data_IF_041577516380
#
_entry.id   IF_041577516380
#
_cell.length_a   1.000
_cell.length_b   1.000
_cell.length_c   1.000
_cell.angle_alpha   90.00
_cell.angle_beta   90.00
_cell.angle_gamma   90.00
#
_symmetry.space_group_name_H-M   'P 1'
#
loop_
_entity.id
_entity.type
_entity.pdbx_description
1 polymer ?
#
# COMPACT_ATOMS: atom_id res chain seq x y z
N UNK A 1 32.30 -19.49 34.01
CA UNK A 1 32.93 -21.36 33.52
C UNK A 1 32.30 -22.15 34.63
N UNK A 2 31.62 -23.12 34.34
CA UNK A 2 31.36 -23.98 33.29
C UNK A 2 30.41 -24.18 32.63
N UNK A 3 30.04 -24.46 31.25
CA UNK A 3 30.25 -25.77 30.96
C UNK A 3 29.99 -26.71 31.10
N UNK A 4 29.06 -27.61 29.86
CA UNK A 4 29.09 -28.37 28.64
C UNK A 4 27.73 -29.13 28.40
N UNK A 5 27.34 -29.33 27.32
CA UNK A 5 27.33 -30.09 26.23
C UNK A 5 26.54 -31.16 26.30
N UNK A 6 25.72 -31.85 25.11
CA UNK A 6 24.97 -33.15 24.52
C UNK A 6 24.05 -33.10 24.07
N UNK A 7 23.66 -33.09 22.76
CA UNK A 7 23.98 -33.66 22.14
C UNK A 7 22.50 -34.76 21.57
N UNK A 8 21.81 -34.84 20.79
CA UNK A 8 21.78 -36.09 19.57
C UNK A 8 20.71 -36.91 19.91
N UNK A 9 19.77 -37.39 18.84
CA UNK A 9 19.06 -38.51 18.96
C UNK A 9 19.15 -38.63 17.16
N UNK A 10 19.62 -39.70 16.85
CA UNK A 10 20.24 -40.82 15.54
C UNK A 10 19.39 -41.75 15.64
N UNK A 11 18.66 -42.22 14.99
CA UNK A 11 17.69 -43.52 14.84
C UNK A 11 18.19 -44.64 14.17
N UNK A 12 18.65 -45.98 14.95
CA UNK A 12 19.42 -47.04 14.15
C UNK A 12 18.43 -48.14 12.88
N UNK A 13 19.33 -48.19 11.98
CA UNK A 13 19.06 -49.28 11.09
C UNK A 13 19.89 -50.19 11.13
N UNK A 14 19.63 -51.38 11.62
CA UNK A 14 20.67 -52.78 12.08
C UNK A 14 20.19 -53.72 11.00
N UNK A 15 21.64 -53.78 10.12
CA UNK A 15 21.92 -55.89 9.79
C UNK A 15 23.34 -56.18 9.00
N UNK A 16 24.01 -56.42 9.94
CA UNK A 16 25.57 -56.87 8.93
C UNK A 16 25.35 -58.36 9.07
N UNK A 17 25.83 -58.76 8.31
CA UNK A 17 26.79 -60.29 8.27
C UNK A 17 28.09 -60.18 7.24
N UNK A 18 29.10 -60.42 7.80
CA UNK A 18 30.04 -61.67 7.57
C UNK A 18 30.49 -61.75 6.34
N UNK A 19 31.86 -61.25 5.98
CA UNK A 19 33.12 -61.53 6.19
C UNK A 19 34.30 -61.31 4.74
N UNK A 20 35.23 -61.23 5.26
CA UNK A 20 36.48 -61.61 4.72
C UNK A 20 37.60 -60.86 3.83
N UNK A 21 39.26 -60.99 4.30
CA UNK A 21 39.95 -60.78 3.66
C UNK A 21 40.84 -59.06 2.82
N UNK A 22 41.47 -58.31 3.61
CA UNK A 22 42.94 -58.48 3.21
C UNK A 22 43.21 -57.06 1.64
N UNK A 23 44.12 -56.01 2.48
CA UNK A 23 45.18 -55.49 1.48
C UNK A 23 44.71 -54.16 0.57
N UNK A 24 45.63 -53.09 0.83
CA UNK A 24 45.60 -51.67 0.17
C UNK A 24 46.94 -52.26 -0.09
N UNK A 25 47.45 -50.59 -1.44
CA UNK A 25 47.32 -49.65 -1.38
C UNK A 25 47.75 -49.61 -3.13
N UNK A 26 47.27 -48.48 -3.79
CA UNK A 26 47.75 -47.47 -4.84
C UNK A 26 47.14 -46.48 -5.43
N UNK A 27 47.99 -45.38 -5.44
CA UNK A 27 47.79 -44.03 -5.80
C UNK A 27 47.44 -43.40 -7.12
N UNK A 28 47.29 -42.02 -6.95
CA UNK A 28 46.96 -41.17 -8.47
C UNK A 28 46.26 -41.67 -9.76
N UNK A 29 46.32 -40.59 -10.38
CA UNK A 29 45.30 -38.64 -10.24
C UNK A 29 44.08 -38.47 -10.92
N UNK A 30 44.13 -37.04 -10.92
CA UNK A 30 43.59 -36.10 -10.95
C UNK A 30 43.06 -36.25 -12.77
N UNK A 31 42.18 -35.40 -13.40
CA UNK A 31 42.15 -34.43 -14.77
C UNK A 31 41.48 -33.04 -14.32
N UNK A 32 42.30 -32.23 -14.96
CA UNK A 32 42.18 -30.66 -15.24
C UNK A 32 41.28 -30.34 -16.48
N UNK A 33 40.28 -29.34 -16.41
CA UNK A 33 39.67 -28.78 -17.92
C UNK A 33 39.62 -27.43 -17.56
N UNK A 34 40.20 -26.77 -18.53
CA UNK A 34 40.76 -24.80 -18.16
C UNK A 34 39.02 -25.07 -19.75
N UNK A 35 38.62 -23.78 -19.26
CA UNK A 35 38.14 -22.77 -20.56
C UNK A 35 37.95 -21.10 -19.81
N UNK A 36 39.23 -20.21 -20.84
CA UNK A 36 39.26 -19.60 -21.05
C UNK A 36 38.18 -18.32 -20.82
N UNK A 37 38.56 -17.26 -19.99
CA UNK A 37 38.63 -16.04 -19.67
C UNK A 37 38.60 -15.10 -20.69
N UNK A 38 37.76 -14.43 -21.29
CA UNK A 38 37.43 -12.94 -22.40
C UNK A 38 38.08 -11.71 -21.59
N UNK A 39 38.55 -10.94 -21.76
CA UNK A 39 39.13 -9.78 -21.61
C UNK A 39 38.57 -8.89 -22.31
N UNK A 40 37.54 -7.64 -22.44
CA UNK A 40 37.34 -6.93 -22.97
C UNK A 40 38.00 -5.50 -24.31
N UNK A 41 37.31 -6.04 -25.43
CA UNK A 41 38.18 -4.85 -26.26
C UNK A 41 37.20 -3.38 -26.30
N UNK A 42 37.80 -2.65 -25.97
CA UNK A 42 38.13 -1.20 -25.91
C UNK A 42 37.18 -0.92 -27.40
N UNK A 43 36.07 -0.62 -27.92
CA UNK A 43 35.60 0.24 -28.84
C UNK A 43 35.24 1.62 -28.43
N UNK A 44 36.38 2.71 -28.94
CA UNK A 44 36.41 3.63 -28.66
C UNK A 44 35.45 4.84 -29.78
N UNK A 45 34.03 5.03 -29.17
CA UNK A 45 32.92 5.72 -30.59
C UNK A 45 33.19 7.10 -29.81
N UNK A 46 33.85 8.41 -29.95
CA UNK A 46 33.73 9.42 -29.40
C UNK A 46 31.67 10.27 -29.94
N UNK A 47 31.80 11.04 -29.11
CA UNK A 47 30.77 11.86 -29.28
C UNK A 47 29.05 10.98 -29.45
N UNK A 48 28.25 10.64 -27.99
CA UNK A 48 27.35 10.98 -27.89
C UNK A 48 26.99 11.01 -26.14
N UNK A 49 27.54 11.55 -25.64
CA UNK A 49 27.55 11.37 -23.96
C UNK A 49 25.96 11.55 -23.64
N UNK A 50 24.79 12.08 -24.32
CA UNK A 50 23.77 11.58 -24.64
C UNK A 50 22.88 9.93 -24.55
N UNK A 51 23.02 9.52 -25.44
CA UNK A 51 22.46 8.32 -25.67
C UNK A 51 22.97 7.01 -24.71
N UNK A 52 23.85 7.52 -24.04
CA UNK A 52 24.16 6.12 -22.99
C UNK A 52 23.45 6.20 -22.09
N UNK A 53 23.48 8.05 -21.65
CA UNK A 53 22.35 8.36 -20.38
C UNK A 53 21.12 7.68 -20.47
N UNK A 54 20.88 8.49 -21.69
CA UNK A 54 19.32 7.78 -22.22
C UNK A 54 18.79 6.10 -22.11
N UNK A 55 20.01 5.77 -22.77
CA UNK A 55 19.65 4.21 -22.70
C UNK A 55 19.68 3.34 -21.35
N UNK A 56 20.59 3.96 -20.24
CA UNK A 56 20.67 3.79 -19.11
C UNK A 56 19.06 3.94 -18.35
N UNK A 57 18.28 5.30 -18.50
CA UNK A 57 17.57 5.60 -17.67
C UNK A 57 15.90 4.97 -18.63
N UNK A 58 16.20 4.72 -20.06
CA UNK A 58 14.89 4.16 -20.44
C UNK A 58 15.01 2.31 -19.93
N UNK A 59 16.18 1.64 -19.65
CA UNK A 59 15.81 0.21 -18.54
C UNK A 59 16.14 0.51 -17.41
N UNK A 60 15.83 1.79 -16.52
CA UNK A 60 15.30 2.56 -15.10
C UNK A 60 13.91 2.12 -15.46
N UNK A 61 13.50 2.66 -16.08
CA UNK A 61 12.30 3.02 -16.49
C UNK A 61 11.32 1.41 -16.70
N UNK A 62 11.86 0.58 -17.80
CA UNK A 62 11.22 -0.57 -17.94
C UNK A 62 11.61 -1.49 -16.92
N UNK A 63 12.36 -1.61 -15.88
CA UNK A 63 12.67 -2.05 -14.62
C UNK A 63 11.60 -1.93 -13.69
N UNK A 64 11.40 -0.66 -13.33
CA UNK A 64 9.99 0.10 -12.80
C UNK A 64 8.83 -0.15 -12.70
N UNK A 65 8.69 -0.18 -14.17
CA UNK A 65 7.20 -0.83 -14.92
C UNK A 65 6.84 -2.20 -14.49
N UNK A 66 8.13 -2.93 -14.70
CA UNK A 66 8.26 -4.38 -14.85
C UNK A 66 8.25 -4.55 -12.75
N UNK A 67 8.69 -4.14 -12.17
CA UNK A 67 8.83 -4.10 -10.91
C UNK A 67 6.66 -3.54 -10.20
N UNK A 68 6.53 -2.26 -10.78
CA UNK A 68 5.00 -2.13 -10.60
C UNK A 68 4.18 -3.06 -10.76
N UNK A 69 4.03 -3.65 -12.06
CA UNK A 69 3.44 -4.49 -12.45
C UNK A 69 3.00 -5.88 -11.65
N UNK A 70 4.35 -6.40 -11.04
CA UNK A 70 4.68 -7.59 -10.41
C UNK A 70 4.27 -7.36 -9.32
N UNK A 71 4.41 -6.06 -8.16
CA UNK A 71 3.67 -5.30 -6.64
C UNK A 71 2.37 -5.61 -7.16
N UNK A 72 1.91 -5.29 -8.45
CA UNK A 72 0.41 -5.17 -8.34
C UNK A 72 -0.26 -6.75 -8.25
N UNK A 73 0.05 -7.23 -9.15
CA UNK A 73 -0.42 -8.86 -9.54
C UNK A 73 0.08 -9.66 -7.93
N UNK A 74 0.84 -9.12 -7.26
CA UNK A 74 1.28 -9.73 -5.80
C UNK A 74 0.49 -9.24 -4.97
N UNK A 75 -0.43 -8.17 -5.06
CA UNK A 75 -1.00 -7.33 -4.26
C UNK A 75 -0.30 -6.80 -3.14
N UNK A 76 0.78 -6.39 -3.33
CA UNK A 76 1.55 -5.76 -2.51
C UNK A 76 1.93 -4.27 -2.56
N UNK A 77 2.05 -3.64 -2.15
CA UNK A 77 2.76 -1.97 -2.09
C UNK A 77 4.12 -1.80 -2.62
N UNK A 78 4.23 -1.01 -3.30
CA UNK A 78 5.32 -0.80 -4.26
C UNK A 78 6.03 0.26 -3.17
N UNK A 79 7.24 -0.40 -2.49
CA UNK A 79 7.78 0.83 -1.32
C UNK A 79 8.95 1.26 -1.79
N UNK A 80 9.67 2.47 -1.52
CA UNK A 80 10.60 3.41 -1.73
C UNK A 80 12.15 1.90 -1.61
N UNK A 81 11.86 2.31 -0.17
CA UNK A 81 13.65 0.48 -0.37
C UNK A 81 13.60 -0.57 -1.53
N UNK A 82 12.44 -0.45 -2.35
CA UNK A 82 12.08 -2.09 -2.73
C UNK A 82 12.88 -1.33 -4.13
N UNK A 83 12.66 0.19 -4.53
CA UNK A 83 12.83 0.53 -5.65
C UNK A 83 13.87 1.02 -5.91
N UNK A 84 14.84 1.59 -4.96
CA UNK A 84 16.02 1.79 -4.97
C UNK A 84 17.14 0.46 -4.98
N UNK A 85 16.53 -0.48 -4.04
CA UNK A 85 17.18 -1.99 -4.02
C UNK A 85 17.11 -2.70 -5.69
N UNK A 86 16.13 -2.46 -6.21
CA UNK A 86 15.46 -3.18 -7.11
C UNK A 86 15.99 -2.79 -8.91
N UNK A 87 16.00 -1.27 -8.53
CA UNK A 87 14.98 -0.19 -10.16
C UNK A 87 16.73 0.06 -9.93
N UNK A 88 17.13 1.04 -8.83
CA UNK A 88 18.25 2.11 -8.90
C UNK A 88 19.43 1.58 -8.54
N UNK A 89 19.81 0.60 -7.85
CA UNK A 89 20.98 0.11 -7.36
C UNK A 89 21.77 1.13 -6.87
N UNK A 90 22.93 1.43 -7.44
CA UNK A 90 23.82 2.31 -7.08
C UNK A 90 23.79 3.64 -7.59
N UNK A 91 23.03 3.96 -8.64
CA UNK A 91 22.60 4.57 -9.78
C UNK A 91 22.15 6.10 -8.71
N UNK A 92 21.88 5.67 -7.54
CA UNK A 92 21.32 6.87 -6.62
C UNK A 92 20.20 7.57 -6.69
N UNK A 93 19.85 7.99 -6.18
CA UNK A 93 18.38 9.06 -5.82
C UNK A 93 17.96 9.98 -6.40
N UNK A 94 19.12 10.38 -7.38
CA UNK A 94 18.71 11.89 -8.57
C UNK A 94 17.86 11.60 -9.66
N UNK A 95 18.52 10.55 -9.86
CA UNK A 95 17.66 9.74 -11.09
C UNK A 95 15.94 9.73 -10.87
N UNK A 96 15.73 9.32 -10.05
CA UNK A 96 14.09 8.74 -9.22
C UNK A 96 13.21 9.70 -9.93
N UNK A 97 13.22 11.50 -9.80
CA UNK A 97 12.08 11.83 -10.31
C UNK A 97 11.84 11.42 -11.61
N UNK A 98 13.00 11.85 -12.66
CA UNK A 98 13.10 11.86 -13.78
C UNK A 98 12.55 9.95 -14.27
N UNK A 99 13.33 9.58 -13.44
CA UNK A 99 12.51 7.92 -14.15
C UNK A 99 11.45 7.38 -13.67
N UNK A 100 10.77 8.46 -12.57
CA UNK A 100 9.10 7.73 -11.69
C UNK A 100 8.28 8.77 -12.76
N UNK A 101 8.69 9.69 -12.99
CA UNK A 101 7.62 10.69 -14.23
C UNK A 101 7.67 9.64 -15.58
N UNK A 102 9.02 9.13 -16.48
CA UNK A 102 9.07 8.43 -17.17
C UNK A 102 8.05 7.66 -17.18
N UNK A 103 8.38 6.40 -15.99
CA UNK A 103 7.75 5.42 -15.42
C UNK A 103 6.10 5.33 -15.95
N UNK A 104 5.39 6.57 -15.20
CA UNK A 104 4.26 6.97 -15.04
C UNK A 104 3.75 7.27 -16.43
N UNK A 105 4.13 7.88 -17.29
CA UNK A 105 3.68 8.05 -18.94
C UNK A 105 3.82 6.41 -19.41
N UNK A 106 4.65 5.74 -19.76
CA UNK A 106 4.42 4.02 -20.11
C UNK A 106 3.26 3.47 -19.52
N UNK A 107 3.14 3.71 -17.84
CA UNK A 107 2.07 2.92 -17.34
C UNK A 107 0.57 3.09 -17.91
N UNK A 108 0.36 4.84 -18.12
CA UNK A 108 -0.52 5.75 -18.16
C UNK A 108 -1.20 4.80 -19.89
N UNK A 109 -0.37 5.27 -20.63
CA UNK A 109 -0.29 4.82 -22.45
C UNK A 109 -0.27 3.77 -22.94
N UNK A 110 0.26 2.82 -22.19
CA UNK A 110 0.39 1.15 -22.38
C UNK A 110 -0.62 0.39 -21.69
N UNK A 111 -0.44 0.71 -20.46
CA UNK A 111 -1.16 -0.27 -19.56
C UNK A 111 -2.67 0.23 -18.82
N UNK A 112 -2.79 1.71 -19.02
CA UNK A 112 -3.75 2.39 -19.02
C UNK A 112 -3.96 2.58 -17.38
N UNK A 113 -2.78 2.31 -16.76
CA UNK A 113 -2.71 2.15 -14.95
C UNK A 113 -1.82 3.20 -14.65
N UNK A 114 -1.55 3.98 -13.64
CA UNK A 114 -0.92 4.82 -12.48
C UNK A 114 -0.66 4.50 -11.34
N UNK A 115 0.92 4.65 -10.48
CA UNK A 115 1.26 4.57 -9.39
C UNK A 115 0.51 5.64 -8.43
N UNK A 116 -0.18 5.40 -7.97
CA UNK A 116 -1.27 6.56 -7.23
C UNK A 116 -0.38 5.89 -5.77
N UNK A 117 -0.14 7.03 -4.79
CA UNK A 117 0.62 7.34 -3.06
C UNK A 117 -0.54 6.86 -2.52
N UNK A 118 0.04 5.90 -1.27
CA UNK A 118 -1.47 5.27 -0.24
C UNK A 118 -1.01 6.59 0.72
N UNK A 119 -2.24 6.83 1.23
CA UNK A 119 -2.85 7.39 2.84
C UNK A 119 -1.87 7.15 3.48
N UNK A 120 -1.31 7.65 4.80
CA UNK A 120 -0.59 7.29 5.42
C UNK A 120 -1.81 6.70 6.66
N UNK A 121 -0.73 5.67 7.40
CA UNK A 121 -1.47 4.98 8.36
C UNK A 121 -1.81 6.22 9.41
N UNK A 122 -3.05 6.31 9.68
CA UNK A 122 -4.04 7.19 10.67
C UNK A 122 -3.59 6.20 12.14
N UNK A 123 -2.69 7.73 12.67
CA UNK A 123 -2.70 6.61 14.03
C UNK A 123 -3.72 6.77 15.10
N UNK A 124 -3.85 5.49 15.30
CA UNK A 124 -5.90 5.29 15.71
C UNK A 124 -5.92 5.47 16.86
N UNK A 125 -5.06 5.08 17.97
CA UNK A 125 -4.87 4.99 19.54
C UNK A 125 -4.84 5.83 20.11
N UNK A 126 -5.13 6.38 21.21
CA UNK A 126 -5.33 7.42 21.97
C UNK A 126 -3.57 7.63 22.56
N UNK A 127 -3.09 6.13 22.37
CA UNK A 127 -1.29 6.51 22.78
C UNK A 127 -0.71 6.60 21.77
N UNK A 128 -0.94 6.36 20.55
CA UNK A 128 -0.52 6.81 19.26
C UNK A 128 -0.54 7.96 18.80
N UNK A 129 -1.66 8.69 19.09
CA UNK A 129 -2.16 10.05 19.36
C UNK A 129 -1.22 11.23 20.09
N UNK A 130 -0.66 10.66 20.94
CA UNK A 130 -0.47 11.32 22.09
C UNK A 130 1.25 11.35 22.25
N UNK A 131 1.39 10.52 21.69
CA UNK A 131 3.11 9.89 20.84
C UNK A 131 3.77 10.50 19.54
N UNK A 132 2.64 11.41 18.73
CA UNK A 132 2.86 11.62 18.17
C UNK A 132 2.83 13.33 18.17
N UNK A 133 1.92 13.85 19.32
CA UNK A 133 2.61 14.96 20.07
C UNK A 133 3.26 15.54 19.99
N UNK A 134 3.67 14.40 21.10
CA UNK A 134 5.07 14.69 21.65
C UNK A 134 6.38 14.56 20.78
N UNK A 135 6.31 13.91 19.94
CA UNK A 135 7.15 13.76 18.70
C UNK A 135 6.98 14.57 17.06
N UNK A 136 6.56 16.35 17.62
CA UNK A 136 6.73 17.12 16.69
C UNK A 136 8.42 18.20 16.58
N UNK A 137 9.21 17.47 17.20
CA UNK A 137 10.06 17.89 16.96
C UNK A 137 11.26 16.98 16.28
N UNK A 138 11.04 15.78 15.22
CA UNK A 138 11.81 15.60 14.46
C UNK A 138 10.44 15.05 13.12
N UNK A 139 10.58 16.07 11.82
CA UNK A 139 9.87 15.61 10.69
C UNK A 139 10.60 14.50 9.99
N UNK A 140 10.44 13.25 10.57
CA UNK A 140 10.50 11.84 9.79
C UNK A 140 9.31 12.16 8.56
N UNK A 141 9.34 12.05 7.55
CA UNK A 141 8.82 12.21 6.32
C UNK A 141 8.45 10.73 6.43
N UNK A 142 7.25 10.65 6.59
CA UNK A 142 6.72 9.11 6.35
C UNK A 142 7.69 8.45 4.97
N UNK A 143 7.82 7.16 4.83
CA UNK A 143 8.47 6.41 3.57
C UNK A 143 7.27 6.31 2.87
N UNK A 144 6.98 7.50 1.60
CA UNK A 144 6.14 7.05 0.49
C UNK A 144 6.16 5.68 0.03
N UNK A 145 4.55 5.08 0.14
CA UNK A 145 4.37 3.40 -0.76
C UNK A 145 3.40 4.06 -1.51
N UNK A 146 3.63 3.27 -2.95
CA UNK A 146 2.50 3.28 -3.93
C UNK A 146 1.44 1.64 -4.09
N UNK A 147 0.50 2.14 -4.82
CA UNK A 147 0.29 1.25 -5.50
C UNK A 147 0.08 1.46 -6.65
N UNK A 148 -0.70 0.31 -7.78
CA UNK A 148 -1.39 0.72 -9.09
C UNK A 148 -2.56 1.01 -9.18
N UNK A 149 -3.43 1.77 -9.55
CA UNK A 149 -4.50 2.02 -10.09
C UNK A 149 -4.91 2.27 -11.41
N UNK A 150 -6.17 1.23 -11.99
CA UNK A 150 -6.47 1.63 -13.25
C UNK A 150 -6.89 3.03 -13.82
N UNK A 151 -6.46 3.60 -14.73
CA UNK A 151 -7.25 5.02 -15.03
C UNK A 151 -8.40 4.44 -16.08
N UNK A 152 -8.40 3.58 -16.38
CA UNK A 152 -9.59 3.08 -17.23
C UNK A 152 -11.47 3.38 -16.83
N UNK A 153 -11.96 4.01 -17.72
CA UNK A 153 -13.26 4.46 -17.30
C UNK A 153 -14.54 3.79 -17.10
N UNK A 154 -14.97 4.20 -16.17
CA UNK A 154 -15.95 3.15 -15.72
C UNK A 154 -16.28 1.91 -16.41
N UNK A 155 -16.77 2.25 -17.52
CA UNK A 155 -17.67 1.64 -18.41
C UNK A 155 -16.97 0.25 -19.11
N UNK A 156 -15.05 0.09 -18.62
CA UNK A 156 -14.46 -0.55 -19.07
C UNK A 156 -13.63 -1.40 -17.50
N UNK A 157 -14.65 -1.08 -16.61
CA UNK A 157 -14.21 -1.98 -15.24
C UNK A 157 -15.24 -2.96 -15.16
N UNK A 158 -15.94 -3.90 -15.85
CA UNK A 158 -16.33 -4.80 -16.36
C UNK A 158 -15.68 -6.29 -16.29
N UNK A 159 -15.88 -6.97 -15.01
CA UNK A 159 -14.94 -8.17 -15.08
C UNK A 159 -15.04 -8.95 -16.62
N UNK A 160 -16.03 -9.00 -17.18
CA UNK A 160 -15.27 -9.55 -18.71
C UNK A 160 -14.70 -8.96 -19.32
N UNK A 161 -13.84 -7.93 -19.45
CA UNK A 161 -13.18 -7.10 -19.68
C UNK A 161 -12.31 -7.16 -19.12
N UNK A 162 -12.00 -6.45 -17.75
CA UNK A 162 -10.78 -6.43 -16.99
C UNK A 162 -10.98 -7.58 -15.70
N UNK A 163 -10.23 -8.84 -15.91
CA UNK A 163 -11.00 -10.07 -15.71
C UNK A 163 -9.99 -10.07 -14.01
N UNK A 164 -10.17 -10.08 -12.85
CA UNK A 164 -9.09 -10.37 -11.86
C UNK A 164 -8.14 -10.98 -12.14
N UNK A 165 -6.96 -10.98 -11.37
CA UNK A 165 -5.51 -11.42 -11.73
C UNK A 165 -5.96 -12.94 -11.53
N UNK A 166 -5.20 -13.97 -12.79
CA UNK A 166 -5.51 -15.04 -12.86
C UNK A 166 -4.38 -16.53 -11.82
N UNK A 167 -3.47 -15.77 -10.45
CA UNK A 167 -3.47 -15.97 -9.53
C UNK A 167 -3.59 -16.40 -8.33
N UNK A 168 -4.73 -17.21 -7.39
CA UNK A 168 -3.92 -18.36 -7.63
C UNK A 168 -5.56 -18.70 -8.19
N UNK A 169 -6.41 -18.39 -9.01
CA UNK A 169 -7.28 -18.56 -9.75
C UNK A 169 -8.51 -17.05 -9.74
N UNK A 170 -8.90 -16.98 -11.35
CA UNK A 170 -9.73 -15.79 -11.55
C UNK A 170 -11.21 -15.47 -10.30
N UNK A 171 -11.83 -17.03 -10.23
CA UNK A 171 -12.63 -17.39 -9.45
C UNK A 171 -13.14 -16.70 -8.07
N UNK A 172 -11.34 -17.43 -7.39
CA UNK A 172 -10.85 -17.33 -5.98
C UNK A 172 -10.67 -15.41 -5.78
N UNK A 173 -9.81 -15.13 -6.87
CA UNK A 173 -9.76 -13.52 -6.89
C UNK A 173 -11.15 -13.15 -6.99
N UNK A 174 -12.26 -13.30 -7.62
CA UNK A 174 -13.27 -12.55 -7.80
C UNK A 174 -14.42 -12.43 -6.27
N UNK A 175 -14.21 -13.43 -5.98
CA UNK A 175 -14.64 -13.78 -3.96
C UNK A 175 -14.07 -13.36 -3.07
N UNK A 176 -12.29 -12.83 -3.46
CA UNK A 176 -11.42 -12.53 -2.44
C UNK A 176 -12.03 -10.92 -2.59
N UNK A 177 -11.73 -10.26 -4.13
CA UNK A 177 -12.40 -9.19 -4.03
C UNK A 177 -13.93 -8.77 -3.47
N UNK A 178 -14.77 -9.55 -3.58
CA UNK A 178 -16.41 -9.65 -3.18
C UNK A 178 -16.21 -9.05 -1.27
N UNK A 179 -15.22 -10.26 -1.12
CA UNK A 179 -15.31 -9.92 0.36
C UNK A 179 -14.62 -8.68 0.80
N UNK A 180 -13.09 -8.50 0.42
CA UNK A 180 -12.75 -7.38 1.41
C UNK A 180 -13.46 -6.21 0.50
N UNK A 181 -13.98 -5.72 -0.66
CA UNK A 181 -14.56 -4.86 -0.46
C UNK A 181 -16.31 -4.50 -0.07
N UNK A 182 -16.65 -5.62 0.68
CA UNK A 182 -18.00 -5.67 1.59
C UNK A 182 -17.75 -5.56 3.23
N UNK A 183 -16.51 -6.03 3.46
CA UNK A 183 -15.85 -5.87 4.66
C UNK A 183 -15.75 -4.03 4.93
N UNK A 184 -14.80 -3.46 3.69
CA UNK A 184 -14.34 -2.21 3.91
C UNK A 184 -15.70 -1.17 3.88
N UNK A 185 -16.03 -1.73 3.31
CA UNK A 185 -17.93 -0.68 3.08
C UNK A 185 -18.53 -0.81 4.40
N UNK A 186 -18.41 -2.10 5.02
CA UNK A 186 -19.17 -2.06 6.36
C UNK A 186 -18.29 -1.48 7.14
N UNK A 187 -17.27 -1.79 7.38
CA UNK A 187 -16.13 -0.56 8.58
C UNK A 187 -16.55 0.78 7.82
N UNK A 188 -16.35 1.02 6.66
CA UNK A 188 -17.04 2.92 6.16
C UNK A 188 -17.92 3.51 6.82
N UNK A 189 -19.46 2.39 6.46
CA UNK A 189 -20.74 2.36 6.75
C UNK A 189 -20.86 2.78 8.36
N UNK A 190 -19.75 2.34 8.89
CA UNK A 190 -19.76 1.84 10.56
C UNK A 190 -19.48 2.81 11.27
N UNK A 191 -18.94 4.21 10.60
CA UNK A 191 -18.46 5.55 11.15
C UNK A 191 -16.85 5.43 10.92
N UNK A 192 -16.20 4.31 10.11
CA UNK A 192 -14.77 4.27 10.03
C UNK A 192 -14.30 3.47 10.86
N UNK A 193 -14.13 2.78 12.29
CA UNK A 193 -14.35 2.00 13.03
C UNK A 193 -15.25 1.04 13.25
N UNK A 194 -14.81 -0.18 13.51
CA UNK A 194 -16.10 -1.51 13.39
C UNK A 194 -15.41 -2.22 14.86
N UNK A 195 -15.77 -2.53 16.07
CA UNK A 195 -15.86 -3.92 17.12
C UNK A 195 -15.68 -4.85 16.51
N UNK A 196 -14.47 -5.56 17.19
CA UNK A 196 -14.45 -6.82 16.99
C UNK A 196 -15.71 -7.91 16.67
N UNK A 197 -16.44 -8.00 17.82
CA UNK A 197 -17.82 -8.75 18.06
C UNK A 197 -18.65 -8.36 16.91
N UNK A 198 -18.82 -7.18 16.31
CA UNK A 198 -19.97 -7.24 15.14
C UNK A 198 -19.17 -7.03 14.46
N UNK A 199 -17.62 -7.01 13.85
CA UNK A 199 -17.18 -7.63 12.57
C UNK A 199 -17.40 -9.36 12.61
N UNK A 200 -17.78 -9.80 13.77
CA UNK A 200 -17.61 -11.49 13.62
C UNK A 200 -18.99 -12.26 13.39
N UNK A 201 -19.65 -11.37 13.78
CA UNK A 201 -21.11 -11.44 13.60
C UNK A 201 -21.77 -10.77 11.92
N UNK A 202 -21.07 -10.36 11.40
CA UNK A 202 -21.12 -9.86 10.38
C UNK A 202 -20.68 -10.82 9.47
N UNK A 203 -19.20 -11.55 9.70
CA UNK A 203 -18.56 -12.85 9.41
C UNK A 203 -19.39 -13.61 8.93
N UNK A 204 -19.96 -14.13 10.43
CA UNK A 204 -20.93 -15.09 10.12
C UNK A 204 -22.62 -15.74 9.89
N UNK A 205 -23.03 -13.82 9.41
CA UNK A 205 -24.25 -13.44 8.55
C UNK A 205 -23.94 -13.54 7.30
N UNK A 206 -22.61 -13.52 6.73
CA UNK A 206 -22.17 -13.33 5.11
C UNK A 206 -22.14 -15.41 5.19
N UNK A 207 -21.98 -15.94 5.74
CA UNK A 207 -21.63 -17.38 5.91
C UNK A 207 -19.81 -17.74 5.17
N UNK A 208 -19.29 -16.57 5.82
CA UNK A 208 -17.79 -16.53 5.37
C UNK A 208 -16.87 -17.51 5.66
N UNK A 209 -17.23 -17.83 6.64
CA UNK A 209 -16.61 -19.30 7.27
C UNK A 209 -16.32 -20.33 6.20
N UNK A 210 -17.65 -20.47 5.58
CA UNK A 210 -17.86 -21.60 4.83
C UNK A 210 -17.15 -21.63 3.20
N UNK A 211 -17.10 -20.18 3.06
CA UNK A 211 -16.95 -19.46 1.39
C UNK A 211 -15.35 -19.10 1.47
N UNK A 212 -14.51 -19.15 2.47
CA UNK A 212 -13.18 -18.41 2.27
C UNK A 212 -12.12 -18.70 1.02
N UNK A 213 -12.01 -17.67 0.52
CA UNK A 213 -10.63 -17.86 -0.32
C UNK A 213 -9.68 -18.47 -0.13
N UNK A 214 -9.23 -19.19 0.71
CA UNK A 214 -7.56 -19.06 1.34
C UNK A 214 -7.56 -20.79 1.37
N UNK A 215 -6.45 -21.03 0.95
CA UNK A 215 -6.40 -22.47 0.73
C UNK A 215 -6.05 -22.99 2.11
N UNK A 216 -6.68 -23.60 2.86
CA UNK A 216 -6.22 -24.64 3.92
C UNK A 216 -7.66 -25.58 4.04
N UNK A 217 -6.88 -26.78 3.05
CA UNK A 217 -7.46 -28.03 3.27
C UNK A 217 -7.56 -29.13 4.66
N UNK A 218 -7.59 -27.70 5.64
CA UNK A 218 -7.69 -28.91 6.95
C UNK A 218 -7.87 -27.62 8.29
N UNK A 219 -8.04 -26.55 7.39
CA UNK A 219 -8.64 -25.70 8.48
C UNK A 219 -10.37 -25.93 8.90
N UNK A 220 -10.59 -25.11 10.57
CA UNK A 220 -11.83 -25.06 10.39
C UNK A 220 -12.55 -23.79 9.95
N UNK A 221 -13.53 -23.46 10.00
CA UNK A 221 -14.10 -22.54 9.52
C UNK A 221 -13.43 -21.09 9.80
N UNK A 222 -13.78 -20.55 10.97
CA UNK A 222 -13.09 -19.86 11.92
C UNK A 222 -11.29 -20.05 11.68
N UNK A 223 -10.33 -20.60 11.69
CA UNK A 223 -9.09 -20.87 10.90
C UNK A 223 -9.06 -19.99 9.56
N UNK A 224 -9.98 -20.63 8.92
CA UNK A 224 -9.86 -19.63 7.27
C UNK A 224 -10.06 -18.67 7.74
N UNK A 225 -11.34 -17.68 7.87
CA UNK A 225 -11.89 -16.55 8.17
C UNK A 225 -10.55 -16.03 9.28
N UNK A 226 -10.05 -16.11 10.11
CA UNK A 226 -8.10 -15.65 10.61
C UNK A 226 -7.46 -15.71 9.49
N UNK A 227 -7.12 -16.71 8.74
CA UNK A 227 -6.24 -16.22 7.48
C UNK A 227 -6.29 -15.57 6.76
N UNK A 228 -7.81 -15.44 6.28
CA UNK A 228 -8.17 -14.37 5.32
C UNK A 228 -8.30 -13.07 6.11
N UNK A 229 -8.51 -12.69 7.01
CA UNK A 229 -8.54 -11.43 7.68
C UNK A 229 -7.08 -11.19 8.01
N UNK A 230 -6.06 -11.85 8.25
CA UNK A 230 -4.27 -11.83 7.94
C UNK A 230 -3.79 -11.45 6.66
N UNK A 231 -4.78 -11.90 6.02
CA UNK A 231 -4.40 -11.84 4.49
C UNK A 231 -4.22 -10.32 3.75
N UNK A 232 -5.85 -9.56 4.11
CA UNK A 232 -6.05 -8.67 4.17
C UNK A 232 -5.53 -7.88 4.87
N UNK A 233 -4.91 -7.81 5.69
CA UNK A 233 -4.03 -6.97 6.74
C UNK A 233 -2.64 -6.56 6.35
N UNK A 234 -2.15 -7.77 6.06
CA UNK A 234 -1.07 -7.39 5.36
C UNK A 234 -0.87 -6.89 3.60
N UNK A 235 -2.03 -7.35 3.51
CA UNK A 235 -2.51 -6.42 1.38
C UNK A 235 -2.94 -5.08 1.92
N UNK A 236 -3.39 -4.57 3.03
CA UNK A 236 -3.01 -3.11 3.57
C UNK A 236 -4.83 -3.08 3.67
N UNK A 237 -5.80 -4.01 2.79
CA UNK A 237 -7.25 -3.59 2.95
C UNK A 237 -7.63 -3.01 4.56
N UNK A 238 -7.15 -3.60 5.55
CA UNK A 238 -7.68 -3.89 6.86
C UNK A 238 -7.03 -3.48 7.95
N UNK A 239 -6.67 -2.48 8.86
CA UNK A 239 -6.62 -2.50 10.48
C UNK A 239 -6.64 -3.03 11.07
N UNK A 240 -6.26 -3.97 12.49
CA UNK A 240 -6.56 -4.26 13.50
C UNK A 240 -5.86 -3.48 14.59
N UNK A 241 -6.91 -2.83 15.53
CA UNK A 241 -6.03 -1.96 16.25
C UNK A 241 -6.76 -2.37 17.97
N UNK A 242 -6.05 -2.23 19.19
CA UNK A 242 -6.06 -3.07 19.97
C UNK A 242 -5.72 -1.70 21.15
N UNK A 243 -6.65 -1.06 21.68
CA UNK A 243 -6.24 -0.22 22.30
C UNK A 243 -6.99 -0.78 24.12
N UNK A 244 -5.74 -0.89 24.72
CA UNK A 244 -6.03 -1.14 26.20
C UNK A 244 -5.94 -0.23 27.10
N UNK A 245 -7.24 -0.12 27.50
CA UNK A 245 -7.64 1.24 28.91
C UNK A 245 -7.13 1.09 30.05
N UNK A 246 -6.29 0.53 30.13
CA UNK A 246 -5.07 -0.15 31.43
C UNK A 246 -5.91 0.16 32.34
N UNK A 247 -7.09 -0.47 32.79
CA UNK A 247 -8.02 -1.00 33.86
C UNK A 247 -9.25 -1.85 33.34
N UNK A 248 -9.20 -2.37 32.44
CA UNK A 248 -9.79 -3.56 31.87
C UNK A 248 -9.78 -4.70 30.82
N UNK A 249 -10.25 -5.26 30.06
CA UNK A 249 -10.06 -5.77 29.02
C UNK A 249 -9.71 -4.66 28.16
N UNK A 250 -8.95 -5.45 26.77
CA UNK A 250 -8.84 -4.30 25.54
C UNK A 250 -9.77 -4.36 24.78
N UNK A 251 -10.12 -3.30 24.23
CA UNK A 251 -11.06 -2.84 23.37
C UNK A 251 -9.85 -3.31 21.90
N UNK A 252 -11.15 -4.22 21.26
CA UNK A 252 -10.38 -4.35 19.51
C UNK A 252 -11.81 -4.24 18.51
N UNK A 253 -10.88 -3.27 17.47
CA UNK A 253 -11.61 -2.83 16.37
C UNK A 253 -10.85 -3.00 15.54
N UNK A 254 -11.83 -2.78 13.99
CA UNK A 254 -10.85 -2.90 12.56
C UNK A 254 -11.32 -1.63 12.10
N UNK A 255 -10.11 -1.07 11.35
CA UNK A 255 -10.57 0.42 10.39
C UNK A 255 -10.11 -0.34 9.29
N UNK A 256 -10.25 0.93 8.41
CA UNK A 256 -9.36 0.70 6.70
C UNK A 256 -8.34 1.23 7.10
N UNK A 257 -7.69 0.15 6.04
CA UNK A 257 -6.54 0.48 5.67
C UNK A 257 -5.62 1.20 4.09
N UNK A 258 -4.66 1.62 4.49
CA UNK A 258 -4.63 2.71 3.11
C UNK A 258 -4.81 2.19 1.80
N UNK A 259 -4.86 0.74 1.67
CA UNK A 259 -4.99 0.56 0.01
C UNK A 259 -6.61 0.77 0.48
N UNK A 260 -7.67 -0.36 1.08
CA UNK A 260 -8.45 -0.34 1.14
C UNK A 260 -9.16 1.03 0.91
N UNK A 261 -8.86 2.25 1.48
CA UNK A 261 -8.76 3.79 1.05
C UNK A 261 -9.11 4.22 -0.31
N UNK A 262 -8.05 4.10 -0.78
CA UNK A 262 -7.51 4.15 -2.48
C UNK A 262 -8.50 3.15 -3.28
N UNK A 263 -8.49 1.97 -3.15
CA UNK A 263 -8.91 1.32 -4.37
C UNK A 263 -10.62 1.23 -4.14
N UNK A 264 -10.98 1.20 -2.75
CA UNK A 264 -13.03 1.08 -2.53
C UNK A 264 -12.73 2.94 -2.35
N UNK A 265 -12.61 3.25 -1.49
CA UNK A 265 -12.48 4.82 -1.51
C UNK A 265 -14.44 4.84 -0.81
N UNK A 266 -14.66 5.98 -0.92
CA UNK A 266 -16.57 6.50 -0.83
C UNK A 266 -17.06 6.10 -2.03
N UNK A 267 -16.63 6.26 -3.28
CA UNK A 267 -17.17 5.81 -4.63
C UNK A 267 -17.50 4.19 -4.64
N UNK A 268 -16.30 3.24 -4.06
CA UNK A 268 -16.89 1.97 -4.42
C UNK A 268 -18.01 1.44 -3.16
N UNK A 269 -17.65 2.31 -2.15
CA UNK A 269 -19.02 2.06 -0.74
C UNK A 269 -20.31 2.32 -1.19
N UNK A 270 -20.20 3.32 -2.35
CA UNK A 270 -21.25 3.86 -2.61
C UNK A 270 -21.66 3.12 -3.76
N UNK A 271 -20.96 2.56 -4.59
CA UNK A 271 -21.17 1.73 -5.39
C UNK A 271 -22.18 0.29 -5.50
N UNK A 272 -21.32 -0.12 -4.01
CA UNK A 272 -21.09 -1.24 -3.87
C UNK A 272 -23.11 -1.06 -3.16
N UNK A 273 -23.05 -0.48 -2.38
CA UNK A 273 -24.70 -0.20 -1.88
C UNK A 273 -25.39 0.12 -2.60
N UNK A 274 -25.67 0.69 -3.78
CA UNK A 274 -26.51 0.94 -4.65
C UNK A 274 -26.71 -0.02 -5.11
N UNK A 275 -25.63 -0.89 -5.80
CA UNK A 275 -25.65 -2.63 -6.25
C UNK A 275 -26.32 -3.81 -5.79
N UNK A 276 -25.89 -3.14 -4.19
CA UNK A 276 -26.87 -4.28 -3.36
C UNK A 276 -28.48 -3.97 -3.44
N UNK A 277 -29.13 -2.61 -3.36
CA UNK A 277 -30.30 -2.38 -2.84
C UNK A 277 -31.00 -2.36 -4.28
N UNK A 278 -29.90 -2.59 -5.67
CA UNK A 278 -30.66 -2.82 -6.75
C UNK A 278 -31.19 -1.24 -7.44
N UNK A 279 -32.49 -1.03 -8.30
CA UNK A 279 -33.28 -0.35 -8.96
C UNK A 279 -34.32 0.03 -7.70
N UNK A 280 -34.04 1.60 -7.40
CA UNK A 280 -34.77 2.30 -7.11
C UNK A 280 -35.44 3.69 -7.80
N UNK A 281 -36.73 3.89 -7.14
CA UNK A 281 -37.45 5.11 -7.58
C UNK A 281 -36.40 6.18 -7.22
N UNK A 282 -36.13 7.37 -8.24
CA UNK A 282 -36.03 8.45 -8.14
C UNK A 282 -35.40 9.04 -5.95
N UNK A 283 -36.71 9.21 -5.89
CA UNK A 283 -37.17 9.10 -4.31
C UNK A 283 -36.07 8.51 -3.55
N UNK A 284 -36.23 6.90 -3.66
CA UNK A 284 -35.63 6.56 -2.91
C UNK A 284 -33.78 6.56 -2.94
N UNK A 285 -33.34 6.57 -3.70
CA UNK A 285 -32.12 6.35 -4.76
C UNK A 285 -31.87 8.27 -4.14
N UNK A 286 -32.29 9.15 -3.91
CA UNK A 286 -32.00 10.09 -2.98
C UNK A 286 -31.13 10.19 -2.04
N UNK A 287 -32.81 9.03 -0.90
CA UNK A 287 -32.57 9.04 0.14
C UNK A 287 -31.41 7.88 0.58
N UNK A 288 -31.27 7.20 -0.35
CA UNK A 288 -30.04 6.04 0.17
C UNK A 288 -28.70 6.95 0.08
N UNK A 289 -28.39 7.88 -1.10
CA UNK A 289 -27.44 8.46 -1.31
C UNK A 289 -27.21 9.47 0.21
N UNK A 290 -28.34 10.05 0.76
CA UNK A 290 -28.03 11.07 1.89
C UNK A 290 -27.81 10.14 3.05
N UNK A 291 -28.30 9.01 3.09
CA UNK A 291 -28.11 7.93 4.04
C UNK A 291 -26.69 7.75 4.28
N UNK A 292 -26.26 7.32 3.21
CA UNK A 292 -24.54 6.99 2.88
C UNK A 292 -23.55 7.99 2.92
N UNK A 293 -23.91 9.20 2.31
CA UNK A 293 -22.93 10.60 3.06
C UNK A 293 -23.15 10.83 4.27
N UNK A 294 -24.36 10.48 5.06
CA UNK A 294 -24.54 10.80 6.45
C UNK A 294 -22.86 9.42 7.63
N UNK A 295 -23.62 8.18 7.23
CA UNK A 295 -22.44 6.73 7.45
C UNK A 295 -21.18 7.03 7.14
N UNK A 296 -21.05 7.82 6.04
CA UNK A 296 -19.78 8.27 5.65
C UNK A 296 -18.55 9.01 6.36
N UNK A 297 -19.82 10.30 7.13
CA UNK A 297 -19.12 11.38 7.69
C UNK A 297 -18.80 12.72 6.85
N UNK A 298 -19.43 12.63 5.25
CA UNK A 298 -19.80 13.72 4.59
C UNK A 298 -20.66 15.07 5.08
N UNK A 299 -21.82 14.30 5.99
CA UNK A 299 -23.03 14.72 6.01
C UNK A 299 -22.93 16.23 7.26
N UNK A 300 -21.79 16.24 7.38
CA UNK A 300 -21.43 17.73 8.17
C UNK A 300 -20.62 18.99 7.47
N UNK A 301 -20.67 18.71 6.59
CA UNK A 301 -20.03 20.11 5.72
C UNK A 301 -21.51 20.89 5.93
N UNK A 302 -21.38 22.09 6.71
CA UNK A 302 -22.82 22.83 6.28
C UNK A 302 -22.66 23.19 4.56
N UNK A 303 -23.96 24.02 4.35
CA UNK A 303 -24.02 24.07 2.71
C UNK A 303 -23.10 25.31 2.53
N UNK A 304 -21.74 25.20 2.28
CA UNK A 304 -21.72 26.82 2.18
C UNK A 304 -21.85 26.90 0.53
N UNK A 305 -22.89 27.56 0.48
CA UNK A 305 -23.14 28.74 -0.70
C UNK A 305 -22.60 28.62 -2.19
N UNK A 306 -23.53 27.56 -2.44
CA UNK A 306 -23.64 27.45 -4.38
C UNK A 306 -24.57 29.02 -4.62
N UNK A 307 -23.98 30.00 -4.75
CA UNK A 307 -24.40 30.84 -5.43
C UNK A 307 -24.02 32.25 -4.83
N UNK A 308 -23.09 32.74 -5.47
CA UNK A 308 -23.19 34.34 -6.14
C UNK A 308 -21.91 34.56 -6.61
N UNK A 309 -21.53 35.38 -7.35
CA UNK A 309 -20.52 36.10 -7.78
C UNK A 309 -19.99 36.54 -7.27
N UNK A 310 -18.74 37.03 -6.42
CA UNK A 310 -18.21 38.27 -5.95
C UNK A 310 -16.80 38.60 -6.86
N UNK A 311 -16.43 39.20 -7.38
CA UNK A 311 -15.06 39.52 -8.38
C UNK A 311 -14.28 39.88 -7.26
N UNK A 312 -12.80 39.29 -7.88
CA UNK A 312 -11.36 39.78 -7.02
C UNK A 312 -11.34 41.13 -6.57
N UNK A 313 -11.21 40.86 -5.57
CA UNK A 313 -10.39 42.36 -4.89
C UNK A 313 -8.63 42.06 -4.83
N UNK A 314 -8.20 43.19 -5.50
CA UNK A 314 -6.90 43.11 -5.49
C UNK A 314 -6.26 43.38 -4.04
N UNK A 315 -5.15 42.50 -3.69
CA UNK A 315 -4.59 42.74 -2.74
C UNK A 315 -3.44 43.73 -2.60
N UNK A 316 -3.61 45.18 -1.60
CA UNK A 316 -3.20 46.02 -1.49
C UNK A 316 -1.76 46.00 -0.22
N UNK A 317 -0.39 46.23 -1.34
CA UNK A 317 0.71 46.01 -0.63
C UNK A 317 0.82 46.22 0.60
N UNK A 318 2.09 45.74 1.80
CA UNK A 318 2.57 45.83 2.63
C UNK A 318 3.56 46.70 2.81
N UNK A 319 3.39 47.90 3.61
CA UNK A 319 4.52 48.72 3.24
C UNK A 319 5.29 48.90 4.59
N UNK A 320 6.43 48.32 4.61
CA UNK A 320 7.15 48.99 5.55
C UNK A 320 7.56 50.52 6.45
N UNK A 321 7.30 50.02 7.91
CA UNK A 321 8.02 51.07 8.28
C UNK A 321 9.15 51.24 8.71
N UNK A 322 10.06 51.97 8.43
CA UNK A 322 11.29 52.24 9.10
C UNK A 322 11.15 53.63 9.33
N UNK A 323 12.40 53.79 10.46
CA UNK A 323 12.20 55.32 10.99
C UNK A 323 12.79 56.17 9.73
N UNK A 324 13.22 57.65 10.05
CA UNK A 324 13.40 58.51 11.22
C UNK A 324 13.84 59.93 10.50
N UNK A 325 13.83 60.79 12.02
CA UNK A 325 14.89 62.24 11.45
C UNK A 325 13.60 63.79 11.59
N UNK A 326 14.03 64.74 12.47
CA UNK A 326 13.91 65.87 12.03
C UNK A 326 12.92 66.61 11.41
N UNK A 327 12.33 68.39 11.85
CA UNK A 327 13.22 68.92 12.99
C UNK A 327 12.30 69.88 13.21
N UNK A 328 12.41 70.41 14.11
CA UNK A 328 11.95 72.23 14.76
C UNK A 328 10.88 73.35 13.82
N UNK A 329 10.47 74.04 15.35
CA UNK A 329 10.02 75.02 15.03
C UNK A 329 8.43 75.37 15.06
N UNK A 330 8.22 76.46 15.78
CA UNK A 330 8.15 77.47 16.67
C UNK A 330 6.36 77.78 16.61
N UNK A 331 6.28 78.68 18.11
CA UNK A 331 5.24 79.68 18.13
C UNK A 331 3.73 79.79 18.05
N UNK A 332 3.32 80.43 19.16
CA UNK A 332 2.30 81.65 19.35
C UNK A 332 1.11 80.54 19.73
N UNK A 333 0.87 80.73 21.18
CA UNK A 333 -0.86 81.64 21.90
C UNK A 333 -1.71 81.17 22.21
N UNK A 334 -1.98 81.40 23.46
CA UNK A 334 -3.45 81.86 24.29
C UNK A 334 -4.46 80.59 24.30
N UNK A 335 -5.15 80.39 25.05
CA UNK A 335 -5.59 80.76 26.27
C UNK A 335 -5.62 79.75 27.67
#
# INVERSE_FOLDING_TARGET
MPLMSGRKRRAEAVAEEESDAAASPVSSPEPATQRRRLSPEDEDYGDGNNAAEDGNLQQLVKKMVRLALACEYQRRPIRRADISEKVLGNAGSRKFKEMFNAAQMELRSVFGMEMMELPQREKVTVAQKRAAQKSQSQANKPIASWILVSTLPADFHDPAILPPPRAPTSDEESRYTAIYTTLVSLISLSGGALPAAKMERYLRRLEIEDNTPVAAQQATGQEKTEKLLKRMEREGYLIRVKESTGQGDDDVYWTVGPRGKVEIGEDGVRGLTKAVYGDLDEGADEELDRKIARSLGLGDAPPAARGQNAAPQKKKGRRRKDADDDEEDEDSDAD
#
